data_IF_194892082002
#
_entry.id   IF_194892082002
#
_cell.length_a   1.000
_cell.length_b   1.000
_cell.length_c   1.000
_cell.angle_alpha   90.00
_cell.angle_beta   90.00
_cell.angle_gamma   90.00
#
_symmetry.space_group_name_H-M   'P 1'
#
loop_
_entity.id
_entity.type
_entity.pdbx_description
1 polymer ?
#
# COMPACT_ATOMS: atom_id res chain seq x y z
N UNK A 1 -3.95 9.45 -8.29
CA UNK A 1 -3.74 9.12 -7.11
C UNK A 1 -3.23 7.83 -7.59
N UNK A 2 -1.93 7.32 -6.26
CA UNK A 2 -0.71 6.23 -5.32
C UNK A 2 -1.32 5.65 -4.46
N UNK A 3 -1.72 4.68 -4.23
CA UNK A 3 -1.84 3.78 -3.17
C UNK A 3 -0.99 2.72 -2.99
N UNK A 4 -0.56 2.90 -1.37
CA UNK A 4 0.84 2.07 -1.07
C UNK A 4 0.09 1.05 0.32
N UNK A 5 0.11 -0.38 -0.73
CA UNK A 5 -0.62 -1.12 0.18
C UNK A 5 0.82 -1.71 1.48
N UNK A 6 0.50 -0.96 2.68
CA UNK A 6 1.77 -1.53 3.92
C UNK A 6 1.52 -2.53 4.48
N UNK A 7 2.89 -3.20 4.42
CA UNK A 7 2.80 -4.52 5.22
C UNK A 7 4.36 -4.92 5.63
N UNK A 8 3.86 -5.11 7.18
CA UNK A 8 5.24 -5.88 7.54
C UNK A 8 5.86 -6.99 6.67
N UNK A 9 7.39 -6.75 6.59
CA UNK A 9 8.04 -7.45 5.39
C UNK A 9 8.42 -9.47 5.32
N UNK A 10 7.80 -9.41 6.95
CA UNK A 10 7.37 -10.86 7.28
C UNK A 10 6.30 -11.55 7.24
N UNK A 11 5.18 -10.40 7.21
CA UNK A 11 3.87 -10.92 6.98
C UNK A 11 3.90 -11.06 5.25
N UNK A 12 4.57 -10.11 4.27
CA UNK A 12 4.40 -10.64 3.25
C UNK A 12 4.86 -11.52 2.75
N UNK A 13 6.28 -11.91 3.14
CA UNK A 13 7.35 -13.18 2.89
C UNK A 13 6.16 -14.49 3.16
N UNK A 14 5.44 -14.33 4.12
CA UNK A 14 4.61 -15.29 4.45
C UNK A 14 3.34 -16.00 4.00
N UNK A 15 3.05 -15.00 2.82
CA UNK A 15 2.02 -14.94 2.40
C UNK A 15 2.54 -15.52 0.84
N UNK A 16 4.32 -15.77 0.34
CA UNK A 16 4.26 -15.70 -0.85
C UNK A 16 4.82 -17.22 -1.31
N UNK A 17 4.59 -18.07 -1.95
CA UNK A 17 4.51 -19.52 -1.81
C UNK A 17 5.79 -19.87 -2.89
N UNK A 18 6.53 -19.39 -3.40
CA UNK A 18 7.72 -18.97 -3.97
C UNK A 18 8.42 -17.59 -4.05
N UNK A 19 9.55 -17.60 -4.27
CA UNK A 19 10.22 -16.54 -3.79
C UNK A 19 11.29 -16.50 -4.91
N UNK A 20 10.70 -15.41 -5.77
CA UNK A 20 12.01 -14.83 -6.93
C UNK A 20 13.24 -14.72 -5.75
N UNK A 21 14.13 -13.56 -6.80
CA UNK A 21 15.58 -12.94 -6.13
C UNK A 21 15.34 -12.15 -5.89
N UNK A 22 13.98 -10.95 -5.81
CA UNK A 22 13.94 -9.58 -4.93
C UNK A 22 13.62 -10.46 -3.37
N UNK A 23 12.79 -11.70 -3.08
CA UNK A 23 12.13 -11.41 -1.67
C UNK A 23 13.36 -12.19 -0.43
N UNK A 24 14.45 -11.10 -0.76
CA UNK A 24 15.35 -11.16 0.61
C UNK A 24 14.68 -10.35 1.77
N UNK A 25 14.27 -10.82 3.02
CA UNK A 25 13.69 -10.02 3.56
C UNK A 25 14.62 -8.82 4.04
N UNK A 26 16.15 -8.64 4.02
CA UNK A 26 16.73 -7.32 3.93
C UNK A 26 16.85 -6.64 3.10
N UNK A 27 16.13 -6.83 1.76
CA UNK A 27 15.88 -6.07 0.68
C UNK A 27 14.63 -5.34 0.37
N UNK A 28 13.64 -6.54 1.04
CA UNK A 28 12.19 -5.75 0.88
C UNK A 28 11.93 -4.91 2.21
N UNK A 29 13.14 -5.03 3.20
CA UNK A 29 13.15 -3.80 4.28
C UNK A 29 13.09 -2.38 4.00
N UNK A 30 14.36 -2.44 3.24
CA UNK A 30 14.79 -1.04 2.49
C UNK A 30 14.16 -0.82 1.89
N UNK A 31 13.33 -1.32 0.57
CA UNK A 31 12.04 -1.03 -0.19
C UNK A 31 11.01 -0.71 0.39
N UNK A 32 10.35 -1.35 1.75
CA UNK A 32 9.25 -0.25 2.50
C UNK A 32 10.05 0.45 3.02
N UNK A 33 10.74 0.91 3.33
CA UNK A 33 11.03 2.10 4.10
C UNK A 33 10.82 3.48 2.64
N UNK A 34 12.02 2.57 1.81
CA UNK A 34 11.37 4.08 0.88
C UNK A 34 10.11 4.66 0.29
N UNK A 35 9.15 3.08 0.01
CA UNK A 35 7.81 3.46 -0.21
C UNK A 35 7.10 4.15 0.78
N UNK A 36 7.59 4.25 2.14
CA UNK A 36 6.66 4.97 2.92
C UNK A 36 7.20 6.54 2.88
N UNK A 37 8.58 6.68 3.16
CA UNK A 37 9.05 7.80 2.65
C UNK A 37 8.51 8.47 1.42
N UNK A 38 8.24 8.51 0.39
CA UNK A 38 7.87 8.03 -0.96
C UNK A 38 6.75 8.74 -0.99
N UNK A 39 5.62 8.03 0.20
CA UNK A 39 4.29 8.23 0.15
C UNK A 39 4.11 9.57 1.36
N UNK A 40 4.65 9.91 1.83
CA UNK A 40 5.33 11.09 2.80
C UNK A 40 5.48 12.41 2.15
N UNK A 41 6.37 12.26 1.11
CA UNK A 41 6.85 13.25 -0.18
C UNK A 41 5.95 13.22 -1.24
N UNK A 42 5.28 12.92 -1.42
CA UNK A 42 4.32 12.90 -2.87
C UNK A 42 3.33 12.77 -2.37
N UNK A 43 2.72 12.48 -1.24
CA UNK A 43 0.95 12.53 -0.63
C UNK A 43 0.06 11.11 -1.21
N UNK A 44 1.20 10.30 -1.09
CA UNK A 44 0.32 8.91 -1.31
C UNK A 44 -0.33 8.52 -0.13
N UNK A 45 -0.94 7.71 -0.93
CA UNK A 45 -2.36 7.10 0.28
C UNK A 45 -1.56 6.03 0.61
N UNK A 46 -1.61 5.97 2.27
CA UNK A 46 -0.83 4.73 2.60
C UNK A 46 -2.47 3.60 3.41
N UNK A 47 -2.74 2.44 2.84
CA UNK A 47 -3.84 1.51 3.42
C UNK A 47 -2.45 0.05 3.90
N UNK A 48 -3.30 -0.38 5.08
CA UNK A 48 -3.10 -0.65 5.95
C UNK A 48 -2.91 -2.67 5.23
N UNK A 49 -1.90 -3.39 5.25
CA UNK A 49 -2.10 -4.49 4.13
C UNK A 49 -1.86 -5.86 5.59
N UNK A 50 -2.19 -5.58 6.52
CA UNK A 50 -1.86 -6.68 7.25
C UNK A 50 -3.40 -7.04 7.46
N UNK A 51 -4.60 -6.45 7.25
CA UNK A 51 -5.65 -7.14 6.94
C UNK A 51 -6.44 -8.05 6.10
N UNK A 52 -7.49 -8.26 6.33
CA UNK A 52 -8.19 -9.37 5.04
C UNK A 52 -8.08 -8.61 3.64
N UNK A 53 -8.56 -9.12 2.84
CA UNK A 53 -8.10 -8.51 1.26
C UNK A 53 -9.49 -7.57 1.43
N UNK A 54 -10.64 -7.88 1.52
CA UNK A 54 -12.17 -7.34 2.10
C UNK A 54 -12.09 -6.02 2.83
N UNK A 55 -11.28 -5.84 3.64
CA UNK A 55 -10.78 -4.91 4.72
C UNK A 55 -10.19 -4.02 4.08
N UNK A 56 -8.93 -4.51 3.84
CA UNK A 56 -7.79 -3.54 2.79
C UNK A 56 -9.10 -3.01 1.46
N UNK A 57 -9.53 -3.47 0.76
CA UNK A 57 -10.64 -2.99 -0.77
C UNK A 57 -11.06 -1.81 -0.05
N UNK A 58 -12.22 -2.12 0.95
CA UNK A 58 -13.05 -1.39 2.01
C UNK A 58 -12.00 -0.04 1.73
N UNK A 59 -10.67 0.14 2.42
CA UNK A 59 -9.52 1.43 2.74
C UNK A 59 -9.62 1.99 1.16
N UNK A 60 -9.14 1.08 0.31
CA UNK A 60 -9.29 2.15 -1.24
C UNK A 60 -10.14 2.56 -1.84
N UNK A 61 -11.61 1.82 -1.77
CA UNK A 61 -12.55 2.86 -1.95
C UNK A 61 -13.18 3.67 -1.19
N UNK A 62 -12.86 3.81 0.17
CA UNK A 62 -13.08 4.64 0.74
C UNK A 62 -12.63 5.96 0.64
N UNK A 63 -10.67 5.46 0.30
CA UNK A 63 -10.60 7.08 -0.24
C UNK A 63 -10.56 7.30 -2.02
N UNK A 64 -11.07 6.79 -2.68
CA UNK A 64 -11.61 6.54 -4.20
C UNK A 64 -12.51 7.19 -3.76
N UNK A 65 -14.05 6.89 -3.04
CA UNK A 65 -14.63 7.99 -3.02
C UNK A 65 -15.09 9.30 -2.48
N UNK A 66 -13.85 9.47 -1.44
CA UNK A 66 -13.29 10.65 -0.84
C UNK A 66 -12.79 12.10 -2.03
N UNK A 67 -12.26 11.17 -3.36
CA UNK A 67 -11.31 11.98 -3.88
C UNK A 67 -12.54 12.16 -5.13
N UNK A 68 -13.50 11.55 -5.35
CA UNK A 68 -14.61 11.39 -6.37
C UNK A 68 -15.35 12.82 -5.77
N UNK A 69 -15.66 12.79 -4.50
CA UNK A 69 -16.85 13.75 -4.07
C UNK A 69 -16.30 15.12 -3.83
N UNK A 70 -14.95 15.54 -3.84
CA UNK A 70 -14.17 16.13 -3.62
C UNK A 70 -13.86 16.91 -4.97
N UNK A 71 -14.31 16.22 -6.10
CA UNK A 71 -13.45 16.80 -7.43
C UNK A 71 -14.23 17.72 -8.41
N UNK A 72 -13.89 18.73 -8.42
CA UNK A 72 -13.99 20.24 -8.90
C UNK A 72 -14.56 19.73 -10.40
N UNK A 73 -14.17 18.26 -10.91
CA UNK A 73 -14.55 18.27 -12.26
C UNK A 73 -16.25 17.70 -12.05
N UNK A 74 -16.82 17.97 -11.29
CA UNK A 74 -18.44 17.24 -11.41
C UNK A 74 -19.31 18.34 -10.84
N UNK A 75 -18.81 19.52 -10.79
CA UNK A 75 -19.57 21.05 -10.34
C UNK A 75 -19.28 21.23 -11.92
#
# INVERSE_FOLDING_TARGET
MVVIVDVPVEIALSRIPEKDHFESKKYLEKVRELFIEMSSREGFVRVDGTLTKEQTHRQVEERVHSLLDNSPLLD
#
